data_IF_656582835026
#
_entry.id   IF_656582835026
#
_cell.length_a   1.000
_cell.length_b   1.000
_cell.length_c   1.000
_cell.angle_alpha   90.00
_cell.angle_beta   90.00
_cell.angle_gamma   90.00
#
_symmetry.space_group_name_H-M   'P 1'
#
loop_
_entity.id
_entity.type
_entity.pdbx_description
1 polymer ?
#
# COMPACT_ATOMS: atom_id res chain seq x y z
N UNK A 1 5.00 40.98 -11.18
CA UNK A 1 3.87 41.65 -11.33
C UNK A 1 3.05 40.29 -11.67
N UNK A 2 1.88 39.89 -11.27
CA UNK A 2 0.68 38.94 -11.23
C UNK A 2 1.71 37.54 -11.14
N UNK A 3 1.77 36.81 -9.51
CA UNK A 3 1.31 35.31 -9.58
C UNK A 3 -0.33 35.30 -10.14
N UNK A 4 -0.47 34.07 -10.56
CA UNK A 4 -1.72 33.33 -10.76
C UNK A 4 -1.93 31.70 -10.69
N UNK A 5 -1.71 31.33 -8.77
CA UNK A 5 -2.09 30.01 -8.60
C UNK A 5 -3.64 30.10 -9.27
N UNK A 6 -4.14 28.36 -9.36
CA UNK A 6 -5.24 27.85 -9.75
C UNK A 6 -5.29 26.94 -8.88
N UNK A 7 -5.84 26.60 -7.93
CA UNK A 7 -5.92 25.64 -6.84
C UNK A 7 -7.47 24.90 -7.20
N UNK A 8 -6.57 23.91 -7.53
CA UNK A 8 -7.87 22.87 -7.96
C UNK A 8 -8.51 22.23 -6.68
N UNK A 9 -9.38 22.49 -6.07
CA UNK A 9 -10.33 21.54 -4.93
C UNK A 9 -10.46 20.36 -5.25
N UNK A 10 -8.99 19.32 -4.74
CA UNK A 10 -9.40 17.75 -4.80
C UNK A 10 -10.06 17.14 -3.43
N UNK A 11 -10.67 18.19 -2.58
CA UNK A 11 -10.52 17.61 -1.08
C UNK A 11 -12.21 16.66 -0.91
N UNK A 12 -12.59 16.47 -1.94
CA UNK A 12 -13.86 15.19 -1.42
C UNK A 12 -13.98 14.05 -2.46
N UNK A 13 -12.54 13.90 -3.27
CA UNK A 13 -12.69 12.85 -3.53
C UNK A 13 -11.43 11.71 -3.38
N UNK A 14 -10.27 12.41 -2.83
CA UNK A 14 -9.23 11.34 -1.82
C UNK A 14 -9.58 10.51 -0.91
N UNK A 15 -10.54 10.69 -0.02
CA UNK A 15 -11.11 9.83 1.01
C UNK A 15 -12.10 8.82 0.46
N UNK A 16 -13.13 8.71 -0.49
CA UNK A 16 -13.55 7.52 -0.56
C UNK A 16 -12.62 6.75 -1.46
N UNK A 17 -11.84 7.34 -2.20
CA UNK A 17 -10.91 6.18 -3.10
C UNK A 17 -9.86 6.06 -1.88
N UNK A 18 -9.59 6.29 -0.64
CA UNK A 18 -8.81 5.29 0.66
C UNK A 18 -9.01 4.32 0.77
N UNK A 19 -10.70 4.44 0.99
CA UNK A 19 -11.30 3.18 1.83
C UNK A 19 -11.53 2.28 0.44
N UNK A 20 -11.61 2.30 -0.69
CA UNK A 20 -12.26 1.53 -1.86
C UNK A 20 -10.73 0.80 -2.61
N UNK A 21 -9.43 1.91 -2.12
CA UNK A 21 -8.61 0.81 -2.82
C UNK A 21 -7.41 -0.11 -2.12
N UNK A 22 -8.05 -0.18 -0.67
CA UNK A 22 -8.03 -1.46 0.62
C UNK A 22 -8.11 -2.26 -0.65
N UNK A 23 -9.25 -2.57 -0.97
CA UNK A 23 -10.51 -3.18 -1.68
C UNK A 23 -9.41 -4.35 -2.68
N UNK A 24 -8.74 -3.26 -3.42
CA UNK A 24 -7.99 -3.79 -5.23
C UNK A 24 -6.97 -4.63 -5.05
N UNK A 25 -6.37 -4.47 -3.43
CA UNK A 25 -4.89 -5.19 -3.25
C UNK A 25 -5.64 -7.13 -3.23
N UNK A 26 -5.39 -7.81 -4.53
CA UNK A 26 -6.01 -9.31 -4.42
C UNK A 26 -4.93 -9.96 -2.93
N UNK A 27 -6.00 -10.00 -2.10
CA UNK A 27 -5.24 -11.07 -1.09
C UNK A 27 -4.13 -10.23 -0.37
N UNK A 28 -3.87 -10.07 1.40
CA UNK A 28 -2.82 -9.57 2.40
C UNK A 28 -2.88 -8.68 2.93
N UNK A 29 -3.88 -7.99 3.02
CA UNK A 29 -4.42 -7.10 4.57
C UNK A 29 -4.64 -8.15 5.92
N UNK A 30 -3.54 -8.49 6.17
CA UNK A 30 -3.86 -9.06 7.58
C UNK A 30 -4.20 -7.83 8.87
N UNK A 31 -5.03 -6.70 8.73
CA UNK A 31 -5.62 -6.32 9.84
C UNK A 31 -5.53 -7.11 11.13
N UNK A 32 -5.06 -6.38 12.53
CA UNK A 32 -4.53 -7.34 13.32
C UNK A 32 -5.70 -7.06 14.04
N UNK A 33 -6.41 -8.59 14.69
CA UNK A 33 -7.24 -8.36 15.53
C UNK A 33 -7.73 -7.75 16.65
N UNK A 34 -8.75 -7.09 17.03
CA UNK A 34 -8.94 -6.60 18.15
C UNK A 34 -8.10 -4.95 18.11
N UNK A 35 -8.33 -4.40 16.73
CA UNK A 35 -8.26 -2.91 16.60
C UNK A 35 -9.09 -2.34 15.76
N UNK A 36 -9.45 -1.47 16.02
CA UNK A 36 -10.43 -0.23 15.62
C UNK A 36 -8.41 0.69 15.47
N UNK A 37 -8.82 0.75 13.52
CA UNK A 37 -7.90 2.65 13.44
C UNK A 37 -8.78 3.40 12.82
N UNK A 38 -8.60 4.28 13.32
CA UNK A 38 -8.98 6.15 13.09
C UNK A 38 -8.08 6.22 12.40
N UNK A 39 -8.70 7.08 11.26
CA UNK A 39 -7.44 7.71 10.61
C UNK A 39 -8.13 9.81 10.60
N UNK A 40 -7.49 10.49 10.33
CA UNK A 40 -8.19 11.96 10.64
C UNK A 40 -6.66 13.13 10.12
N UNK A 41 -7.04 14.08 9.44
CA UNK A 41 -6.15 15.01 9.25
C UNK A 41 -6.86 15.99 9.56
N UNK A 42 -6.03 17.10 10.07
CA UNK A 42 -6.46 18.47 10.56
C UNK A 42 -7.94 19.34 9.80
N UNK A 43 -7.34 18.99 8.33
CA UNK A 43 -7.84 20.35 7.39
C UNK A 43 -9.41 19.35 6.83
N UNK A 44 -9.56 17.72 7.02
CA UNK A 44 -10.77 16.98 6.66
C UNK A 44 -11.50 17.10 7.88
N UNK A 45 -13.14 17.06 7.18
CA UNK A 45 -13.99 17.16 7.73
C UNK A 45 -14.96 15.81 8.41
N UNK A 46 -14.03 14.62 8.15
CA UNK A 46 -13.84 13.58 7.87
C UNK A 46 -13.21 12.69 9.21
N UNK A 47 -13.62 11.73 9.38
CA UNK A 47 -12.91 10.02 10.20
C UNK A 47 -13.17 9.16 9.62
N UNK A 48 -12.55 8.34 9.04
CA UNK A 48 -11.93 6.96 8.98
C UNK A 48 -12.16 6.17 9.72
N UNK A 49 -12.67 5.30 9.80
CA UNK A 49 -12.68 4.21 10.95
C UNK A 49 -12.99 2.79 9.68
N UNK A 50 -11.79 1.81 10.39
CA UNK A 50 -11.42 0.59 10.03
C UNK A 50 -11.27 -0.38 11.31
N UNK A 51 -11.91 -1.59 10.85
CA UNK A 51 -11.39 -3.02 11.91
C UNK A 51 -11.97 -4.11 11.37
N UNK A 52 -11.24 -4.88 11.49
CA UNK A 52 -11.57 -6.62 11.33
C UNK A 52 -12.65 -7.26 12.54
N UNK A 53 -13.88 -7.60 11.94
CA UNK A 53 -14.74 -8.29 12.87
C UNK A 53 -14.82 -9.71 12.20
N UNK A 54 -14.85 -10.72 13.52
CA UNK A 54 -14.70 -11.73 13.36
C UNK A 54 -16.17 -12.54 14.24
N UNK A 55 -16.90 -13.28 13.92
CA UNK A 55 -17.53 -13.91 14.45
C UNK A 55 -17.95 -15.26 13.99
N UNK A 56 -18.22 -16.56 14.63
CA UNK A 56 -18.10 -17.73 14.23
C UNK A 56 -19.66 -18.16 13.87
N UNK A 57 -20.06 -17.44 15.19
CA UNK A 57 -21.81 -17.96 15.12
C UNK A 57 -22.54 -17.31 14.07
N UNK A 58 -21.87 -16.24 13.34
CA UNK A 58 -22.75 -15.68 12.00
C UNK A 58 -21.76 -15.46 10.93
N UNK A 59 -20.53 -16.63 11.14
CA UNK A 59 -20.25 -16.89 9.54
C UNK A 59 -18.82 -15.45 9.25
N UNK A 60 -19.02 -14.46 10.28
CA UNK A 60 -18.35 -13.44 9.79
C UNK A 60 -16.99 -13.39 9.84
N UNK A 61 -16.35 -12.99 9.08
CA UNK A 61 -14.67 -12.77 9.62
C UNK A 61 -14.39 -11.68 7.86
N UNK A 62 -14.76 -10.09 8.09
CA UNK A 62 -14.50 -8.93 7.40
C UNK A 62 -13.95 -8.25 8.02
N UNK A 63 -13.26 -7.22 7.10
CA UNK A 63 -12.76 -5.69 7.65
C UNK A 63 -14.11 -4.76 7.18
N UNK A 64 -14.54 -3.88 8.48
CA UNK A 64 -15.37 -2.98 8.21
C UNK A 64 -14.87 -1.86 7.68
N UNK A 65 -15.37 -0.82 6.80
CA UNK A 65 -14.63 0.56 6.48
C UNK A 65 -15.64 1.60 6.72
N UNK A 66 -15.50 2.51 7.55
CA UNK A 66 -16.86 3.76 7.58
C UNK A 66 -15.48 5.16 7.38
N UNK A 67 -16.59 5.66 6.71
CA UNK A 67 -15.76 7.88 6.70
C UNK A 67 -17.20 8.10 7.65
N UNK A 68 -17.09 9.12 8.53
CA UNK A 68 -18.27 9.63 9.30
C UNK A 68 -17.63 11.18 9.78
N UNK A 69 -18.33 11.84 9.41
CA UNK A 69 -18.33 13.43 9.85
C UNK A 69 -17.62 13.73 10.95
N UNK A 70 -16.97 14.73 11.05
CA UNK A 70 -16.17 14.97 12.60
C UNK A 70 -17.30 15.51 13.72
N UNK A 71 -17.91 16.37 13.13
CA UNK A 71 -19.35 16.64 13.84
C UNK A 71 -20.45 15.58 14.35
N UNK A 72 -20.02 14.63 13.26
CA UNK A 72 -21.27 13.40 13.91
C UNK A 72 -21.41 12.71 15.46
N UNK A 73 -22.63 12.94 15.51
CA UNK A 73 -22.99 12.12 16.65
C UNK A 73 -22.22 10.85 16.94
N UNK A 74 -21.94 10.57 18.08
CA UNK A 74 -21.02 9.36 18.60
C UNK A 74 -22.24 7.88 18.58
N UNK A 75 -23.43 8.09 18.81
CA UNK A 75 -24.55 7.42 18.76
C UNK A 75 -24.98 6.96 17.09
N UNK A 76 -24.94 7.53 16.30
CA UNK A 76 -25.27 7.71 14.79
C UNK A 76 -24.06 7.02 14.35
N UNK A 77 -22.85 6.94 14.68
CA UNK A 77 -21.65 6.31 14.62
C UNK A 77 -21.76 4.98 14.66
N UNK A 78 -22.38 4.98 15.91
CA UNK A 78 -22.50 3.53 16.75
C UNK A 78 -23.41 2.69 15.89
N UNK A 79 -24.56 3.52 16.10
CA UNK A 79 -25.74 2.74 14.88
C UNK A 79 -25.27 2.47 13.88
N UNK A 80 -24.70 3.25 12.73
CA UNK A 80 -24.18 3.09 11.62
C UNK A 80 -22.99 1.36 11.94
N UNK A 81 -21.89 1.03 12.53
CA UNK A 81 -21.51 -0.10 12.52
C UNK A 81 -22.40 -1.11 12.71
N UNK A 82 -22.98 -1.14 14.01
CA UNK A 82 -24.06 -1.86 13.80
C UNK A 82 -24.97 -2.48 12.63
N UNK A 83 -25.49 -1.85 12.01
CA UNK A 83 -26.15 -1.62 10.73
C UNK A 83 -25.07 -2.34 9.87
N UNK A 84 -23.50 -1.99 9.99
CA UNK A 84 -23.48 -2.33 8.41
C UNK A 84 -22.79 -3.83 8.70
N UNK A 85 -22.46 -4.51 10.44
CA UNK A 85 -22.33 -5.66 10.74
C UNK A 85 -23.65 -6.18 10.40
N UNK A 86 -24.68 -5.97 11.07
CA UNK A 86 -26.00 -6.62 10.59
C UNK A 86 -26.25 -6.77 9.27
N UNK A 87 -26.41 -6.05 8.08
CA UNK A 87 -26.09 -6.40 6.46
C UNK A 87 -25.44 -7.28 6.13
N UNK A 88 -24.55 -7.60 6.70
CA UNK A 88 -23.46 -8.82 6.43
C UNK A 88 -24.30 -9.74 6.80
N UNK A 89 -24.65 -10.26 8.18
CA UNK A 89 -24.79 -11.31 9.00
C UNK A 89 -26.08 -11.91 8.03
N UNK A 90 -27.01 -10.63 7.88
CA UNK A 90 -28.23 -10.80 7.02
C UNK A 90 -27.91 -11.58 5.69
N UNK A 91 -26.85 -11.22 5.04
CA UNK A 91 -26.63 -11.56 3.45
C UNK A 91 -26.43 -13.20 3.66
N UNK A 92 -25.60 -13.62 4.93
CA UNK A 92 -25.24 -14.87 4.53
C UNK A 92 -26.36 -15.82 5.12
N UNK A 93 -27.48 -15.52 6.39
CA UNK A 93 -28.46 -15.88 6.07
C UNK A 93 -29.84 -16.05 5.85
N UNK A 94 -29.90 -15.18 4.56
CA UNK A 94 -31.21 -15.24 3.07
C UNK A 94 -30.81 -16.57 3.20
N UNK A 95 -29.67 -17.21 3.09
CA UNK A 95 -29.81 -19.59 2.93
C UNK A 95 -30.41 -19.84 3.82
N UNK A 96 -30.71 -19.34 5.41
CA UNK A 96 -31.55 -20.38 5.95
C UNK A 96 -32.75 -19.46 6.97
N UNK A 97 -33.76 -20.13 6.21
CA UNK A 97 -34.66 -19.18 6.56
C UNK A 97 -35.17 -19.19 8.21
N UNK A 98 -34.93 -17.66 8.75
CA UNK A 98 -34.81 -17.36 10.61
C UNK A 98 -35.04 -15.61 10.22
N UNK A 99 -35.59 -15.38 10.62
CA UNK A 99 -36.25 -13.48 10.81
C UNK A 99 -35.72 -12.76 11.99
N UNK A 100 -35.43 -13.04 12.67
CA UNK A 100 -34.67 -11.96 13.54
C UNK A 100 -33.15 -12.36 13.81
N UNK A 101 -32.72 -11.16 14.23
CA UNK A 101 -31.13 -11.27 14.39
C UNK A 101 -30.75 -10.85 15.64
N UNK A 102 -30.03 -11.68 16.44
CA UNK A 102 -29.81 -11.05 17.59
C UNK A 102 -28.77 -9.69 17.54
N UNK A 103 -29.38 -8.70 18.10
CA UNK A 103 -28.74 -7.37 18.69
C UNK A 103 -27.37 -7.39 19.03
N UNK A 104 -26.08 -7.25 18.15
CA UNK A 104 -25.26 -7.16 18.98
C UNK A 104 -24.81 -5.49 19.78
N UNK A 105 -24.56 -5.55 20.86
CA UNK A 105 -24.15 -4.52 21.60
C UNK A 105 -23.27 -4.16 21.16
N UNK A 106 -23.26 -2.67 21.32
CA UNK A 106 -21.77 -1.67 20.68
C UNK A 106 -22.10 -0.71 21.48
N UNK A 107 -21.01 -0.08 21.72
CA UNK A 107 -20.64 0.46 22.55
C UNK A 107 -19.18 1.31 22.52
N UNK A 108 -18.82 2.36 23.28
CA UNK A 108 -17.67 3.59 22.87
C UNK A 108 -17.34 3.25 24.69
N UNK A 109 -16.16 2.79 25.56
CA UNK A 109 -16.14 2.15 26.52
C UNK A 109 -15.30 3.51 27.20
N UNK A 110 -14.38 3.86 27.41
CA UNK A 110 -13.32 4.86 28.55
C UNK A 110 -12.84 4.55 29.44
N UNK A 111 -13.84 3.32 30.33
CA UNK A 111 -13.09 2.18 31.49
C UNK A 111 -14.01 0.84 31.18
N UNK A 112 -13.76 -0.04 31.89
CA UNK A 112 -14.19 -1.40 31.64
C UNK A 112 -16.36 -0.83 32.40
N UNK A 113 -16.17 -0.17 33.31
CA UNK A 113 -17.63 0.25 33.45
C UNK A 113 -18.21 1.82 33.06
N UNK A 114 -17.21 2.22 32.46
CA UNK A 114 -17.62 4.17 32.18
C UNK A 114 -17.66 3.96 30.26
N UNK A 115 -19.32 4.26 29.90
CA UNK A 115 -19.37 4.50 28.41
C UNK A 115 -19.47 6.05 28.56
N UNK A 116 -18.83 6.03 27.07
CA UNK A 116 -18.61 7.75 26.88
C UNK A 116 -19.87 7.99 26.00
N UNK A 117 -19.94 9.27 26.56
CA UNK A 117 -21.44 9.96 26.00
C UNK A 117 -21.82 9.91 24.51
N UNK A 118 -23.22 9.41 23.97
CA UNK A 118 -23.62 9.70 22.75
C UNK A 118 -23.51 10.53 22.09
N UNK A 119 -23.84 11.61 22.71
CA UNK A 119 -23.80 12.90 22.14
C UNK A 119 -22.67 13.73 21.73
N UNK A 120 -21.36 12.79 22.07
CA UNK A 120 -20.42 13.69 21.74
C UNK A 120 -20.18 13.36 20.48
N UNK A 121 -19.30 14.76 19.88
CA UNK A 121 -19.07 14.57 18.48
C UNK A 121 -18.10 13.23 17.70
N UNK A 122 -18.05 13.08 17.30
CA UNK A 122 -16.88 11.74 16.04
C UNK A 122 -15.45 12.44 16.58
N UNK A 123 -15.14 13.51 16.45
CA UNK A 123 -14.02 13.75 15.79
C UNK A 123 -13.14 13.81 17.81
N UNK A 124 -14.27 14.41 18.80
CA UNK A 124 -13.86 14.50 20.41
C UNK A 124 -13.70 12.78 20.79
N UNK A 125 -14.46 11.73 20.64
CA UNK A 125 -14.37 10.30 20.86
C UNK A 125 -14.04 9.30 20.60
N UNK A 126 -13.04 9.56 18.87
CA UNK A 126 -12.41 8.95 18.47
C UNK A 126 -11.23 8.93 17.95
N UNK A 127 -10.74 10.66 18.25
CA UNK A 127 -9.64 11.07 17.75
C UNK A 127 -8.99 11.51 18.86
N UNK A 128 -9.39 13.16 19.52
CA UNK A 128 -8.86 13.52 20.39
C UNK A 128 -8.66 12.69 22.18
N UNK A 129 -9.89 12.01 22.02
CA UNK A 129 -9.92 11.63 23.10
C UNK A 129 -9.79 9.55 22.96
N UNK A 130 -9.35 9.24 21.58
CA UNK A 130 -9.42 8.09 21.06
C UNK A 130 -8.27 7.32 22.25
N UNK A 131 -7.95 7.50 22.48
CA UNK A 131 -6.39 6.95 23.26
C UNK A 131 -6.84 6.25 24.92
N UNK A 132 -7.81 7.22 25.65
CA UNK A 132 -8.59 6.59 26.20
C UNK A 132 -10.01 5.35 26.00
N UNK A 133 -9.87 5.11 24.91
CA UNK A 133 -11.14 4.58 24.58
C UNK A 133 -11.12 3.13 23.86
N UNK A 134 -11.98 2.41 23.96
CA UNK A 134 -12.21 0.91 23.43
C UNK A 134 -13.31 0.64 22.85
N UNK A 135 -13.71 0.42 21.30
CA UNK A 135 -15.02 0.06 21.06
C UNK A 135 -15.06 -1.11 21.52
N UNK A 136 -16.13 -1.44 22.21
CA UNK A 136 -16.92 -3.05 22.25
C UNK A 136 -18.00 -3.43 21.18
N UNK A 137 -17.55 -4.34 20.64
CA UNK A 137 -18.35 -4.77 19.78
C UNK A 137 -19.42 -6.39 20.47
N UNK A 138 -20.61 -6.90 20.94
CA UNK A 138 -20.14 -7.91 21.84
C UNK A 138 -19.39 -8.12 22.81
N UNK A 139 -18.86 -9.58 22.85
CA UNK A 139 -17.87 -9.81 23.69
C UNK A 139 -16.73 -9.15 23.26
N UNK A 140 -16.37 -8.47 22.48
CA UNK A 140 -15.49 -8.26 21.43
C UNK A 140 -14.66 -6.75 21.96
N UNK A 141 -13.42 -6.55 22.79
CA UNK A 141 -12.91 -5.06 22.60
C UNK A 141 -11.96 -4.69 21.54
N UNK A 142 -12.05 -3.55 20.93
CA UNK A 142 -11.10 -2.82 19.79
C UNK A 142 -10.06 -1.91 20.56
N UNK A 143 -9.14 -2.11 20.85
CA UNK A 143 -8.29 -1.13 20.97
C UNK A 143 -8.28 -0.13 19.82
N UNK A 144 -8.33 1.35 20.02
CA UNK A 144 -7.91 2.25 19.10
C UNK A 144 -6.87 2.97 19.05
N UNK A 145 -6.37 2.86 17.89
CA UNK A 145 -5.16 2.95 16.95
C UNK A 145 -5.36 4.48 16.25
N UNK A 146 -5.16 5.54 16.75
CA UNK A 146 -5.29 6.63 15.96
C UNK A 146 -4.35 7.11 15.19
N UNK A 147 -4.47 7.19 14.00
CA UNK A 147 -3.63 7.75 12.95
C UNK A 147 -2.05 6.98 12.69
N UNK A 148 -2.25 5.39 13.02
CA UNK A 148 -0.77 4.76 12.53
C UNK A 148 -0.79 4.62 11.31
N UNK A 149 1.01 4.90 11.17
CA UNK A 149 1.39 4.49 9.60
C UNK A 149 0.98 3.49 9.19
N UNK A 150 0.70 3.83 7.54
CA UNK A 150 0.03 3.09 6.46
C UNK A 150 0.06 3.22 5.63
N UNK A 151 0.64 2.28 4.55
CA UNK A 151 0.78 1.94 3.15
C UNK A 151 -0.48 2.71 2.61
N UNK A 152 -0.75 3.65 1.96
CA UNK A 152 -2.18 3.65 0.98
C UNK A 152 -1.52 2.94 -0.35
N UNK A 153 -0.49 2.73 -0.82
CA UNK A 153 -0.15 2.17 -2.20
C UNK A 153 1.01 1.75 -2.38
N UNK A 154 1.41 0.29 -2.73
CA UNK A 154 2.27 -0.28 -3.15
C UNK A 154 2.30 -1.09 -4.01
N UNK A 155 3.37 -0.72 -5.39
CA UNK A 155 3.09 -1.43 -6.55
C UNK A 155 4.87 -1.62 -7.39
N UNK A 156 4.85 -3.03 -7.90
CA UNK A 156 6.04 -3.07 -8.31
C UNK A 156 6.04 -2.51 -9.93
N UNK A 157 7.06 -2.84 -10.16
CA UNK A 157 7.43 -2.27 -12.01
C UNK A 157 6.84 -3.70 -12.33
N UNK A 158 6.36 -3.55 -13.95
CA UNK A 158 5.92 -4.58 -14.61
C UNK A 158 7.27 -4.97 -15.81
N UNK A 159 8.34 -4.83 -15.34
CA UNK A 159 9.23 -5.35 -15.95
C UNK A 159 10.52 -5.30 -14.65
N UNK A 160 11.32 -6.58 -14.87
CA UNK A 160 12.57 -6.59 -13.69
C UNK A 160 13.59 -7.70 -14.60
N UNK A 161 14.32 -6.90 -14.52
CA UNK A 161 15.72 -7.50 -15.18
C UNK A 161 16.81 -7.77 -14.10
N UNK A 162 17.35 -9.07 -14.27
CA UNK A 162 18.43 -9.26 -13.43
C UNK A 162 19.38 -8.70 -13.44
N UNK A 163 20.76 -8.28 -12.59
CA UNK A 163 21.36 -7.46 -12.80
C UNK A 163 21.30 -5.62 -12.74
N UNK A 164 19.84 -5.76 -11.99
CA UNK A 164 19.76 -4.11 -12.45
C UNK A 164 18.97 -3.67 -10.48
N UNK A 165 19.25 -2.55 -10.32
CA UNK A 165 18.21 -1.80 -9.33
C UNK A 165 17.00 -2.07 -8.95
N UNK A 166 16.39 -2.49 -8.52
CA UNK A 166 14.49 -2.63 -8.29
C UNK A 166 14.17 -1.78 -7.24
N UNK A 167 13.06 -1.02 -7.00
CA UNK A 167 12.39 -0.40 -6.20
C UNK A 167 10.97 -0.70 -6.30
N UNK A 168 9.92 -0.01 -5.46
CA UNK A 168 8.55 0.26 -5.83
C UNK A 168 8.52 1.41 -6.84
N UNK A 169 7.91 0.84 -7.70
CA UNK A 169 7.12 1.83 -8.70
C UNK A 169 6.41 3.43 -8.25
N UNK A 170 5.36 2.79 -7.43
CA UNK A 170 4.38 3.62 -6.70
C UNK A 170 4.70 3.02 -4.83
N UNK A 171 4.71 3.74 -3.93
CA UNK A 171 4.70 3.63 -2.63
C UNK A 171 4.83 5.08 -1.80
N UNK A 172 2.77 5.14 -1.73
CA UNK A 172 2.74 6.40 -0.71
C UNK A 172 2.08 5.53 0.81
N UNK A 173 2.73 6.71 1.18
CA UNK A 173 2.15 6.11 2.92
C UNK A 173 1.77 7.37 3.99
N UNK A 174 0.89 7.15 4.71
CA UNK A 174 0.38 8.32 5.42
C UNK A 174 0.65 8.10 7.50
N UNK A 175 0.97 9.20 7.72
CA UNK A 175 0.92 8.99 9.39
C UNK A 175 2.33 8.16 9.80
N UNK A 176 3.39 7.82 8.61
CA UNK A 176 4.63 7.21 8.63
C UNK A 176 5.88 7.71 8.30
N UNK A 177 6.84 7.65 8.05
CA UNK A 177 7.78 7.85 7.67
C UNK A 177 8.92 6.94 6.79
N UNK A 178 8.98 7.42 5.34
CA UNK A 178 10.10 6.28 4.92
C UNK A 178 11.14 5.30 5.21
N UNK A 179 12.31 6.42 5.97
CA UNK A 179 13.28 6.15 6.27
C UNK A 179 13.03 5.48 8.06
N UNK A 180 12.24 5.68 8.86
CA UNK A 180 11.57 4.90 9.79
C UNK A 180 11.13 3.40 9.66
N UNK A 181 10.54 3.21 8.09
CA UNK A 181 9.58 1.98 7.79
C UNK A 181 10.74 1.11 7.62
N UNK A 182 10.42 -0.22 8.12
CA UNK A 182 11.22 -1.31 7.00
C UNK A 182 10.23 -2.12 5.97
N UNK A 183 11.29 -2.51 5.21
CA UNK A 183 11.09 -2.86 3.70
C UNK A 183 12.32 -4.30 3.66
N UNK A 184 11.15 -5.19 3.40
CA UNK A 184 11.95 -7.06 3.30
C UNK A 184 11.41 -7.54 1.91
N UNK A 185 12.58 -7.68 1.50
CA UNK A 185 12.19 -8.35 -0.15
C UNK A 185 12.74 -10.20 0.29
N UNK A 186 11.16 -10.66 -0.69
CA UNK A 186 11.75 -11.98 -0.79
C UNK A 186 11.86 -12.49 -2.31
N UNK A 187 12.51 -13.23 -2.23
CA UNK A 187 11.62 -14.21 -3.93
C UNK A 187 11.74 -15.36 -3.12
N UNK A 188 10.69 -15.79 -4.82
CA UNK A 188 10.26 -17.09 -4.39
C UNK A 188 11.48 -18.18 -4.80
N UNK A 189 11.27 -19.70 -4.12
CA UNK A 189 12.43 -20.65 -3.69
C UNK A 189 12.70 -21.62 -5.71
N UNK A 190 11.57 -21.43 -5.95
CA UNK A 190 11.42 -22.05 -7.42
C UNK A 190 11.14 -21.08 -8.48
N UNK A 191 11.45 -21.65 -9.73
CA UNK A 191 11.22 -20.82 -10.61
C UNK A 191 9.82 -20.95 -11.55
N UNK A 192 9.43 -20.25 -12.28
CA UNK A 192 8.49 -20.28 -12.99
C UNK A 192 8.19 -20.79 -14.45
N UNK A 193 7.42 -21.60 -14.95
CA UNK A 193 7.53 -21.18 -17.09
C UNK A 193 7.29 -19.72 -17.42
N UNK A 194 6.15 -19.51 -16.54
CA UNK A 194 5.04 -17.99 -17.15
C UNK A 194 4.71 -16.84 -15.94
N UNK A 195 4.57 -16.01 -15.78
CA UNK A 195 3.66 -15.53 -15.02
C UNK A 195 2.18 -16.06 -14.32
N UNK A 196 1.32 -16.55 -15.42
CA UNK A 196 0.49 -16.96 -15.35
C UNK A 196 0.69 -18.67 -14.55
N UNK A 197 1.91 -19.28 -14.21
CA UNK A 197 1.78 -20.39 -13.65
C UNK A 197 2.54 -19.64 -12.40
N UNK A 198 2.92 -19.06 -12.06
CA UNK A 198 3.24 -18.37 -11.08
C UNK A 198 1.77 -17.91 -10.22
N UNK A 199 0.90 -17.25 -10.62
CA UNK A 199 -0.16 -16.58 -10.35
C UNK A 199 -1.30 -17.72 -9.73
N UNK A 200 -1.00 -18.76 -10.13
CA UNK A 200 -1.57 -19.82 -10.02
C UNK A 200 -0.99 -20.55 -8.88
N UNK A 201 0.21 -20.12 -8.40
CA UNK A 201 0.23 -21.00 -7.08
C UNK A 201 0.80 -20.19 -6.00
N UNK A 202 0.14 -18.79 -6.28
CA UNK A 202 0.69 -17.78 -5.20
C UNK A 202 0.45 -18.30 -3.95
N UNK A 203 -0.71 -19.16 -3.46
CA UNK A 203 -1.04 -19.54 -1.78
C UNK A 203 -0.08 -20.40 -1.49
N UNK A 204 0.81 -20.87 -2.17
CA UNK A 204 1.68 -22.16 -1.71
C UNK A 204 2.72 -21.94 -2.36
N UNK A 205 3.56 -20.77 -2.93
CA UNK A 205 4.86 -20.08 -2.82
C UNK A 205 5.49 -20.29 -1.66
N UNK A 206 6.62 -21.12 -1.58
CA UNK A 206 7.94 -20.64 -0.16
C UNK A 206 8.41 -19.45 -0.70
N UNK A 207 8.69 -18.56 0.14
CA UNK A 207 9.38 -17.39 0.24
C UNK A 207 10.61 -17.64 0.86
N UNK A 208 11.90 -17.39 0.14
CA UNK A 208 13.32 -16.64 0.34
C UNK A 208 13.55 -15.38 0.97
N UNK A 209 13.84 -15.07 1.96
CA UNK A 209 14.35 -13.98 2.32
C UNK A 209 15.70 -13.34 1.45
N UNK A 210 15.50 -12.03 0.88
CA UNK A 210 17.03 -11.67 -0.30
C UNK A 210 17.09 -10.27 -0.02
N UNK A 211 16.51 -9.26 1.11
CA UNK A 211 16.85 -7.98 1.31
C UNK A 211 16.28 -7.49 2.05
N UNK A 212 16.87 -6.28 3.11
CA UNK A 212 16.40 -5.32 4.10
C UNK A 212 16.73 -4.10 3.33
N UNK A 213 16.15 -3.70 2.54
CA UNK A 213 16.22 -2.44 2.20
C UNK A 213 15.23 -1.80 0.84
N UNK A 214 14.77 -0.37 0.84
CA UNK A 214 13.80 0.11 0.79
C UNK A 214 14.12 -0.44 -1.51
N UNK A 215 15.82 -0.06 -1.75
CA UNK A 215 16.42 -1.26 -3.23
C UNK A 215 16.71 -2.42 -2.55
N UNK A 216 16.41 -3.27 -4.15
CA UNK A 216 16.56 -4.78 -3.81
C UNK A 216 17.66 -4.64 -5.27
N UNK A 217 18.94 -5.01 -5.11
CA UNK A 217 19.35 -5.49 -6.25
C UNK A 217 19.85 -7.05 -6.85
N UNK A 218 18.76 -6.88 -7.93
CA UNK A 218 18.44 -8.26 -8.89
C UNK A 218 19.70 -8.74 -8.88
N UNK A 219 19.70 -10.48 -8.81
CA UNK A 219 20.74 -11.45 -9.35
C UNK A 219 20.46 -12.03 -10.39
N UNK A 220 21.62 -12.83 -11.10
CA UNK A 220 21.20 -14.35 -12.21
C UNK A 220 20.12 -15.41 -11.32
N UNK A 221 20.55 -15.49 -10.26
CA UNK A 221 19.48 -16.55 -9.26
C UNK A 221 18.15 -15.96 -9.41
N UNK A 222 17.93 -14.96 -9.88
CA UNK A 222 16.27 -14.45 -9.76
C UNK A 222 15.91 -14.78 -10.67
N UNK A 223 16.27 -15.18 -12.07
CA UNK A 223 15.54 -15.34 -13.24
C UNK A 223 14.99 -16.41 -13.30
N UNK A 224 13.54 -16.08 -13.12
CA UNK A 224 12.17 -16.44 -13.46
C UNK A 224 11.25 -17.39 -12.44
N UNK A 225 11.96 -15.92 -11.14
CA UNK A 225 11.25 -16.33 -10.06
C UNK A 225 10.58 -15.48 -9.80
N UNK A 226 9.53 -14.97 -8.96
CA UNK A 226 8.66 -14.30 -8.25
C UNK A 226 9.28 -13.27 -7.14
N UNK A 227 9.26 -11.99 -6.98
CA UNK A 227 9.75 -11.16 -6.42
C UNK A 227 8.53 -10.67 -5.38
N UNK A 228 9.01 -10.74 -3.88
CA UNK A 228 7.83 -10.20 -3.42
C UNK A 228 8.24 -9.12 -2.00
N UNK A 229 7.66 -7.65 -1.91
CA UNK A 229 8.11 -6.76 -1.23
C UNK A 229 6.86 -6.61 0.00
N UNK A 230 7.48 -6.92 1.09
CA UNK A 230 6.67 -6.59 2.66
C UNK A 230 7.01 -5.23 3.12
N UNK A 231 6.22 -4.36 3.84
CA UNK A 231 6.80 -2.98 4.33
C UNK A 231 6.09 -2.97 5.74
N UNK A 232 6.76 -2.56 6.52
CA UNK A 232 6.36 -2.54 7.81
C UNK A 232 6.50 -0.86 7.92
N UNK A 233 5.40 -0.38 7.52
CA UNK A 233 5.43 1.51 7.78
C UNK A 233 5.55 1.88 9.42
N UNK A 234 6.53 3.05 9.67
CA UNK A 234 6.59 3.05 11.10
C UNK A 234 6.83 5.06 10.81
N UNK A 235 7.12 5.21 11.93
CA UNK A 235 6.71 6.74 12.51
C UNK A 235 7.49 6.77 13.81
N UNK A 236 8.90 6.87 13.93
CA UNK A 236 9.44 6.46 15.58
C UNK A 236 9.23 5.32 15.98
N UNK A 237 9.06 4.86 17.01
CA UNK A 237 8.75 3.92 17.87
C UNK A 237 7.46 2.88 17.77
N UNK A 238 6.20 4.25 16.83
CA UNK A 238 5.44 3.84 16.20
C UNK A 238 4.97 2.97 14.84
N UNK A 239 4.60 1.93 15.06
CA UNK A 239 4.34 0.58 13.93
C UNK A 239 2.98 0.74 13.17
N UNK A 240 2.88 0.74 11.96
CA UNK A 240 1.57 0.01 11.67
C UNK A 240 1.22 -1.24 11.08
N UNK A 241 0.36 -1.65 9.87
CA UNK A 241 -0.07 -2.53 9.73
C UNK A 241 1.32 -2.87 8.34
N UNK A 242 1.56 -4.36 8.72
CA UNK A 242 2.42 -4.73 7.37
C UNK A 242 1.48 -4.93 5.69
N UNK A 243 2.02 -4.25 4.84
CA UNK A 243 1.72 -4.04 3.61
C UNK A 243 2.81 -4.77 2.84
N UNK A 244 2.09 -5.78 1.40
CA UNK A 244 3.10 -6.65 0.84
C UNK A 244 2.63 -6.44 -0.46
N UNK A 245 3.46 -6.58 -1.78
CA UNK A 245 2.68 -6.89 -2.94
C UNK A 245 3.83 -8.02 -3.85
N UNK A 246 3.21 -8.88 -4.57
CA UNK A 246 3.96 -9.57 -5.30
C UNK A 246 4.05 -9.08 -6.94
N UNK A 247 5.47 -8.88 -7.21
CA UNK A 247 5.54 -8.98 -8.54
C UNK A 247 4.24 -9.61 -9.53
N UNK A 248 3.86 -8.87 -10.62
CA UNK A 248 2.86 -9.35 -11.89
C UNK A 248 3.92 -10.02 -12.44
N UNK A 249 5.14 -10.10 -12.77
CA UNK A 249 6.08 -10.48 -13.68
C UNK A 249 7.25 -11.35 -12.81
N UNK A 250 7.78 -12.59 -13.71
CA UNK A 250 9.35 -12.69 -13.23
C UNK A 250 9.92 -12.46 -13.76
N UNK A 251 11.51 -12.41 -13.15
CA UNK A 251 12.48 -11.36 -13.21
C UNK A 251 13.43 -12.05 -14.51
N UNK A 252 13.39 -11.58 -15.47
CA UNK A 252 14.23 -11.62 -16.66
C UNK A 252 15.64 -11.56 -16.78
N UNK A 253 16.30 -12.31 -17.57
CA UNK A 253 17.49 -11.88 -18.07
C UNK A 253 17.80 -10.61 -18.38
N UNK A 254 19.11 -9.37 -18.40
CA UNK A 254 19.41 -8.35 -18.28
C UNK A 254 19.73 -8.41 -19.92
N UNK A 255 20.02 -7.05 -20.60
CA UNK A 255 20.21 -7.12 -22.38
C UNK A 255 21.54 -7.49 -22.37
N UNK A 256 22.84 -8.35 -21.07
CA UNK A 256 24.05 -8.06 -21.49
C UNK A 256 24.47 -7.15 -20.68
N UNK A 257 25.96 -6.70 -21.89
CA UNK A 257 26.39 -5.75 -21.43
C UNK A 257 25.92 -4.30 -22.03
N UNK A 258 26.29 -3.49 -20.95
CA UNK A 258 25.43 -2.29 -21.31
C UNK A 258 26.62 -1.47 -21.77
N UNK A 259 25.91 -0.21 -22.66
CA UNK A 259 27.25 0.89 -23.40
C UNK A 259 27.98 1.53 -22.04
N UNK A 260 26.97 2.02 -21.04
CA UNK A 260 27.50 2.80 -20.18
C UNK A 260 28.75 1.96 -19.07
N UNK A 261 28.54 0.44 -18.93
CA UNK A 261 29.42 0.13 -18.11
C UNK A 261 30.78 0.04 -18.48
N UNK A 262 31.02 0.31 -19.63
CA UNK A 262 32.45 0.98 -20.12
C UNK A 262 32.39 2.40 -19.65
N UNK A 263 31.67 3.16 -19.82
CA UNK A 263 31.84 4.77 -19.05
C UNK A 263 31.93 4.48 -17.58
N UNK A 264 31.22 3.46 -16.72
CA UNK A 264 31.71 3.58 -15.61
C UNK A 264 32.59 2.84 -14.82
N UNK A 265 33.70 2.38 -16.03
CA UNK A 265 35.40 1.90 -15.67
C UNK A 265 35.44 3.27 -15.16
N UNK A 266 35.87 4.43 -15.80
CA UNK A 266 36.29 5.75 -15.33
C UNK A 266 35.34 6.55 -14.32
N UNK A 267 34.34 5.78 -13.57
CA UNK A 267 33.37 6.62 -12.57
C UNK A 267 33.52 5.92 -10.85
N UNK A 268 34.07 4.93 -11.33
CA UNK A 268 33.92 3.93 -9.91
C UNK A 268 33.77 4.41 -8.54
N UNK A 269 34.56 5.34 -7.73
CA UNK A 269 34.59 6.33 -6.91
C UNK A 269 34.22 8.15 -7.12
N UNK A 270 33.47 8.03 -6.54
CA UNK A 270 32.84 9.38 -5.46
C UNK A 270 34.17 10.82 -6.14
N UNK A 271 33.47 11.67 -6.72
CA UNK A 271 34.47 12.96 -7.19
C UNK A 271 34.89 13.38 -5.52
N UNK A 272 36.51 13.74 -5.56
CA UNK A 272 37.02 14.31 -4.55
C UNK A 272 36.47 15.66 -4.21
N UNK A 273 37.07 15.86 -2.54
CA UNK A 273 36.60 17.05 -1.88
C UNK A 273 37.13 18.55 -2.69
N UNK A 274 37.57 18.19 -4.17
CA UNK A 274 38.02 19.33 -4.72
C UNK A 274 37.55 19.17 -6.18
N UNK A 275 36.76 18.39 -6.62
CA UNK A 275 36.01 18.51 -7.84
C UNK A 275 34.40 17.78 -7.85
N UNK A 276 33.71 18.17 -8.69
CA UNK A 276 32.57 18.08 -9.43
C UNK A 276 32.48 17.14 -10.43
N UNK A 277 31.73 16.07 -10.39
CA UNK A 277 30.77 15.17 -11.51
C UNK A 277 29.81 16.03 -11.96
N UNK A 278 29.73 16.24 -12.73
CA UNK A 278 28.41 16.71 -13.78
C UNK A 278 27.98 15.84 -14.97
N UNK A 279 26.86 15.99 -14.60
CA UNK A 279 26.40 15.14 -15.90
C UNK A 279 25.05 15.56 -16.57
N UNK A 280 24.63 15.78 -18.14
CA UNK A 280 23.56 16.00 -18.50
C UNK A 280 23.03 14.97 -19.54
N UNK A 281 22.20 14.77 -19.78
CA UNK A 281 21.04 13.77 -19.93
C UNK A 281 19.52 14.39 -20.60
N UNK A 282 19.71 14.02 -21.80
CA UNK A 282 17.74 14.19 -22.13
C UNK A 282 18.08 12.37 -21.84
N UNK A 283 17.04 12.37 -21.12
CA UNK A 283 16.11 10.72 -20.46
C UNK A 283 15.29 10.03 -21.27
N UNK A 284 14.74 10.97 -22.57
CA UNK A 284 14.03 10.43 -23.19
C UNK A 284 12.18 10.77 -22.26
N UNK A 285 11.56 11.33 -22.57
CA UNK A 285 10.36 11.26 -21.99
C UNK A 285 9.36 10.71 -22.29
N UNK A 286 8.63 9.39 -21.43
CA UNK A 286 7.64 8.41 -22.01
C UNK A 286 6.80 8.66 -22.64
N UNK A 287 6.01 10.50 -22.46
CA UNK A 287 4.87 10.88 -23.29
C UNK A 287 5.36 11.06 -24.70
N UNK A 288 6.58 10.99 -25.03
CA UNK A 288 7.42 11.04 -26.20
C UNK A 288 7.43 9.38 -27.28
N UNK A 289 7.88 8.31 -26.59
CA UNK A 289 8.17 7.49 -26.71
C UNK A 289 6.94 6.59 -26.93
N UNK A 290 5.94 6.14 -25.90
CA UNK A 290 4.96 5.60 -25.98
C UNK A 290 3.78 5.58 -26.83
N UNK A 291 3.47 6.67 -28.10
CA UNK A 291 2.66 6.89 -28.99
C UNK A 291 3.13 5.52 -29.88
N UNK A 292 2.17 5.18 -30.89
CA UNK A 292 1.81 4.55 -32.17
C UNK A 292 3.04 5.11 -32.82
N UNK A 293 2.82 6.45 -33.33
CA UNK A 293 3.84 7.12 -34.06
C UNK A 293 5.57 7.06 -33.49
N UNK A 294 5.62 7.19 -32.38
CA UNK A 294 6.96 7.23 -31.67
C UNK A 294 7.18 5.63 -32.11
N UNK A 295 6.86 4.52 -32.27
CA UNK A 295 7.18 3.65 -32.23
C UNK A 295 7.24 2.76 -33.73
N UNK A 296 6.46 3.45 -34.93
CA UNK A 296 6.62 3.05 -35.95
C UNK A 296 7.03 3.64 -36.92
N UNK A 297 7.64 4.85 -36.64
CA UNK A 297 8.02 6.68 -37.24
C UNK A 297 9.50 6.96 -36.41
N UNK A 298 9.78 7.08 -35.35
CA UNK A 298 10.62 7.33 -34.64
C UNK A 298 11.87 6.58 -34.32
N UNK A 299 11.54 5.55 -33.76
CA UNK A 299 11.86 4.17 -33.08
C UNK A 299 11.22 3.14 -34.05
N UNK A 300 11.79 2.98 -35.30
CA UNK A 300 11.39 1.39 -36.02
C UNK A 300 11.49 0.11 -35.74
N UNK A 301 13.13 0.65 -35.34
CA UNK A 301 14.15 -0.47 -35.21
C UNK A 301 14.09 -0.73 -33.69
N UNK A 302 13.56 -0.39 -33.07
CA UNK A 302 13.66 -0.64 -31.02
C UNK A 302 12.41 -1.64 -31.13
N UNK A 303 12.56 -2.70 -30.66
CA UNK A 303 11.49 -3.38 -30.11
C UNK A 303 11.43 -2.88 -29.14
N UNK A 304 9.73 -3.46 -29.23
CA UNK A 304 8.58 -2.52 -27.85
C UNK A 304 9.17 -2.31 -26.60
N UNK A 305 9.41 -3.68 -26.38
CA UNK A 305 9.79 -3.80 -24.69
C UNK A 305 10.69 -3.09 -23.93
N UNK A 306 11.70 -2.44 -24.72
CA UNK A 306 13.07 -1.60 -24.59
C UNK A 306 12.37 -0.55 -25.08
N UNK A 307 11.19 0.06 -25.45
CA UNK A 307 11.07 1.54 -25.52
C UNK A 307 10.13 2.07 -24.39
N UNK A 308 9.70 0.83 -23.39
CA UNK A 308 8.69 0.59 -22.02
C UNK A 308 9.72 1.36 -21.03
N UNK A 309 8.97 2.21 -20.46
CA UNK A 309 9.25 2.76 -19.06
C UNK A 309 9.80 2.41 -18.14
N UNK A 310 9.40 0.97 -17.81
CA UNK A 310 10.00 0.54 -16.69
C UNK A 310 11.47 0.05 -17.16
N UNK A 311 11.65 -1.16 -18.75
CA UNK A 311 12.58 -0.86 -18.86
C UNK A 311 13.88 -0.07 -18.73
N UNK A 312 13.34 0.92 -19.54
CA UNK A 312 13.88 2.26 -19.97
C UNK A 312 15.04 2.74 -18.54
N UNK A 313 13.88 2.69 -17.30
CA UNK A 313 13.93 3.21 -16.06
C UNK A 313 15.28 2.58 -15.20
N UNK A 314 15.17 1.28 -15.51
CA UNK A 314 16.38 0.17 -15.14
C UNK A 314 17.53 0.55 -15.29
N UNK A 315 17.50 0.92 -16.71
CA UNK A 315 18.90 1.16 -17.63
C UNK A 315 19.49 2.19 -17.01
N UNK A 316 18.98 3.40 -17.36
CA UNK A 316 18.72 4.77 -16.73
C UNK A 316 19.25 5.00 -15.38
N UNK A 317 18.39 3.96 -14.45
CA UNK A 317 19.23 4.00 -12.51
C UNK A 317 20.51 3.62 -13.24
N UNK A 318 21.27 2.37 -13.41
CA UNK A 318 21.73 1.77 -13.87
C UNK A 318 22.92 3.08 -14.09
N UNK A 319 22.95 3.33 -15.25
CA UNK A 319 23.87 4.09 -15.62
C UNK A 319 24.16 5.34 -14.96
N UNK A 320 23.05 5.97 -14.25
CA UNK A 320 22.93 7.28 -13.56
C UNK A 320 23.81 7.35 -12.42
N UNK A 321 23.73 5.84 -11.74
CA UNK A 321 24.14 5.63 -10.36
C UNK A 321 25.68 4.87 -10.05
N UNK A 322 26.21 4.71 -11.42
CA UNK A 322 27.51 4.11 -11.54
C UNK A 322 28.51 5.27 -12.05
#
# INVERSE_FOLDING_TARGET
MFTRCTSFSAGRLTFTILLRHLSQYKKLYKMYPRKLIVTHQEKEESVGISFRYVNEDHKIDRIFNLNRGTNEQLGSVLKRINSSISKVAMKKRKKSKQEELPEIPIKLSQTLLQTVNEETTCINSLVHNGHQHSLIIGKDQYILDINPPIVQSLNLPKNIMAGFQLYPTKFDMIFGKEDDSLFTWYRSEKKYESEKDGKSNLLNIQWEKVGDAFLYNTSSEDIGKLLKLEVLPRFGERCGESAEVVADVLVSAGPGECPFERRHAFTKKMAGNKSLRVISYNILADLYADSDFSRTSLFPTIPPYALAQDYRRQLLLKEIIG
#
